data_IF_927372095578
#
_entry.id   IF_927372095578
#
_cell.length_a   1.000
_cell.length_b   1.000
_cell.length_c   1.000
_cell.angle_alpha   90.00
_cell.angle_beta   90.00
_cell.angle_gamma   90.00
#
_symmetry.space_group_name_H-M   'P 1'
#
loop_
_entity.id
_entity.type
_entity.pdbx_description
1 polymer ?
#
# COMPACT_ATOMS: atom_id res chain seq x y z
N UNK A 1 16.47 14.20 4.67
CA UNK A 1 17.87 13.85 3.54
C UNK A 1 17.43 13.90 2.27
N UNK A 2 16.98 14.71 1.09
CA UNK A 2 16.05 15.30 0.22
C UNK A 2 16.89 14.20 -1.33
N UNK A 3 16.85 13.19 -1.31
CA UNK A 3 17.83 13.02 -2.76
C UNK A 3 16.93 13.10 -3.89
N UNK A 4 17.48 14.33 -4.28
CA UNK A 4 16.36 15.51 -5.77
C UNK A 4 17.13 14.27 -6.80
N UNK A 5 15.83 13.71 -6.92
CA UNK A 5 16.07 12.34 -8.22
C UNK A 5 16.95 13.26 -10.06
N UNK A 6 17.43 12.99 -10.14
CA UNK A 6 18.31 13.21 -11.44
C UNK A 6 17.09 13.78 -12.54
N UNK A 7 17.01 14.69 -12.74
CA UNK A 7 15.86 15.57 -13.53
C UNK A 7 16.42 14.65 -14.98
N UNK A 8 16.33 14.06 -16.09
CA UNK A 8 16.70 13.45 -16.98
C UNK A 8 15.72 14.19 -17.96
N UNK A 9 16.07 15.72 -18.57
CA UNK A 9 16.01 16.20 -19.39
C UNK A 9 15.90 15.61 -20.87
N UNK A 10 15.31 15.55 -21.47
CA UNK A 10 15.37 15.13 -22.83
C UNK A 10 16.01 16.53 -23.62
N UNK A 11 17.11 16.48 -24.50
CA UNK A 11 17.45 16.87 -24.80
C UNK A 11 17.00 18.20 -26.39
N UNK A 12 16.64 18.76 -25.99
CA UNK A 12 15.60 19.58 -27.10
C UNK A 12 17.02 19.80 -28.43
N UNK A 13 17.05 19.36 -29.79
CA UNK A 13 17.92 20.03 -30.89
C UNK A 13 18.02 20.75 -31.07
N UNK A 14 19.13 21.70 -30.64
CA UNK A 14 19.88 23.14 -31.09
C UNK A 14 20.54 22.48 -33.05
N UNK A 15 19.55 23.34 -33.48
CA UNK A 15 20.59 23.68 -34.93
C UNK A 15 21.99 24.24 -35.17
N UNK A 16 22.91 23.47 -35.35
CA UNK A 16 23.84 24.12 -35.95
C UNK A 16 25.27 24.43 -34.90
N UNK A 17 26.20 22.97 -35.61
CA UNK A 17 27.46 23.91 -35.49
C UNK A 17 27.80 22.12 -36.11
N UNK A 18 29.45 22.32 -37.04
CA UNK A 18 30.23 21.28 -37.58
C UNK A 18 31.45 21.48 -36.86
N UNK A 19 31.43 19.90 -36.31
CA UNK A 19 32.69 19.07 -36.45
C UNK A 19 32.96 17.35 -36.96
N UNK A 20 32.57 17.11 -37.66
CA UNK A 20 32.08 15.54 -37.93
C UNK A 20 33.40 15.14 -38.69
N UNK A 21 34.90 15.34 -38.51
CA UNK A 21 35.59 14.52 -39.12
C UNK A 21 36.55 13.82 -38.55
N UNK A 22 36.68 12.63 -38.15
CA UNK A 22 37.29 11.56 -37.57
C UNK A 22 36.59 10.24 -36.79
N UNK A 23 36.32 8.98 -37.31
CA UNK A 23 36.03 7.86 -35.70
C UNK A 23 34.14 7.32 -37.20
N UNK A 24 33.96 7.18 -38.05
CA UNK A 24 33.37 6.37 -38.54
C UNK A 24 34.19 5.02 -38.07
N UNK A 25 33.97 4.63 -36.98
CA UNK A 25 34.21 2.96 -36.33
C UNK A 25 32.52 2.63 -36.02
N UNK A 26 31.82 2.19 -37.04
CA UNK A 26 30.87 1.76 -36.58
C UNK A 26 30.56 0.95 -35.19
N UNK A 27 29.98 2.40 -34.27
CA UNK A 27 29.79 1.51 -33.12
C UNK A 27 28.65 0.49 -32.79
N UNK A 28 29.28 -0.86 -32.95
CA UNK A 28 28.26 -2.16 -32.17
C UNK A 28 27.25 -1.60 -31.39
N UNK A 29 25.98 -2.27 -31.80
CA UNK A 29 25.30 -1.64 -31.21
C UNK A 29 25.24 -2.58 -29.43
N UNK A 30 25.47 -1.66 -28.52
CA UNK A 30 25.58 -2.42 -26.95
C UNK A 30 24.21 -3.13 -27.07
N UNK A 31 23.59 -4.59 -26.56
CA UNK A 31 22.54 -5.29 -26.02
C UNK A 31 22.71 -5.59 -24.95
N UNK A 32 21.65 -5.87 -24.23
CA UNK A 32 21.30 -6.36 -22.45
C UNK A 32 20.77 -7.87 -22.62
N UNK A 33 21.11 -8.71 -22.57
CA UNK A 33 20.04 -9.77 -22.52
C UNK A 33 18.97 -9.55 -20.98
N UNK A 34 17.87 -9.85 -21.65
CA UNK A 34 16.96 -10.27 -20.68
C UNK A 34 15.93 -11.57 -20.84
N UNK A 35 15.50 -12.46 -20.06
CA UNK A 35 14.52 -13.48 -20.04
C UNK A 35 13.40 -13.28 -21.11
N UNK A 36 12.69 -11.82 -20.52
CA UNK A 36 11.52 -11.69 -21.03
C UNK A 36 11.22 -10.69 -22.47
N UNK A 37 12.47 -10.43 -22.26
CA UNK A 37 12.59 -8.76 -23.79
C UNK A 37 13.94 -9.08 -24.75
N UNK A 38 14.45 -10.38 -24.51
CA UNK A 38 15.12 -10.74 -25.34
C UNK A 38 16.27 -9.63 -25.78
N UNK A 39 17.06 -9.23 -26.55
CA UNK A 39 18.46 -8.51 -26.78
C UNK A 39 17.33 -6.43 -26.75
N UNK A 40 18.03 -6.02 -25.34
CA UNK A 40 17.19 -4.87 -25.29
C UNK A 40 18.59 -3.69 -25.65
N UNK A 41 18.26 -2.97 -26.46
CA UNK A 41 19.51 -1.77 -26.77
C UNK A 41 19.97 -1.05 -25.40
N UNK A 42 21.64 -1.14 -25.40
CA UNK A 42 21.91 0.02 -23.56
C UNK A 42 21.89 1.66 -24.47
N UNK A 43 21.71 1.75 -23.22
CA UNK A 43 21.65 3.32 -23.46
C UNK A 43 23.58 3.82 -22.87
N UNK A 44 23.70 4.73 -23.14
CA UNK A 44 25.13 4.92 -22.05
C UNK A 44 24.52 5.91 -21.01
N UNK A 45 25.34 5.49 -19.46
CA UNK A 45 25.02 6.68 -18.65
C UNK A 45 25.44 7.80 -19.01
N UNK A 46 24.99 8.84 -18.41
CA UNK A 46 25.36 9.97 -18.69
C UNK A 46 25.24 10.75 -17.37
N UNK A 47 26.60 11.44 -16.98
CA UNK A 47 26.06 12.48 -15.18
C UNK A 47 26.71 13.57 -15.51
N UNK A 48 26.15 15.12 -14.91
CA UNK A 48 26.43 16.28 -15.32
C UNK A 48 26.75 16.79 -14.17
N UNK A 49 28.10 16.82 -14.28
CA UNK A 49 29.26 17.46 -13.35
C UNK A 49 28.61 18.72 -12.66
N UNK A 50 29.03 19.11 -11.63
CA UNK A 50 28.73 20.69 -10.69
C UNK A 50 29.33 21.36 -11.70
N UNK A 51 29.88 21.48 -12.58
CA UNK A 51 30.62 22.73 -13.75
C UNK A 51 29.67 22.72 -14.39
N UNK A 52 28.65 21.29 -15.08
CA UNK A 52 27.40 21.40 -16.34
C UNK A 52 27.86 20.89 -17.03
N UNK A 53 29.27 19.97 -16.81
CA UNK A 53 30.07 19.42 -18.06
C UNK A 53 28.93 18.11 -18.05
N UNK A 54 28.69 17.56 -19.03
CA UNK A 54 28.28 16.02 -19.31
C UNK A 54 29.19 14.78 -19.35
N UNK A 55 29.52 14.15 -18.68
CA UNK A 55 30.45 12.74 -18.76
C UNK A 55 29.57 11.28 -18.74
N UNK A 56 30.19 10.79 -19.49
CA UNK A 56 29.76 9.45 -19.15
C UNK A 56 30.25 8.43 -17.83
N UNK A 57 28.69 7.75 -17.93
CA UNK A 57 29.17 7.23 -16.34
C UNK A 57 30.21 6.17 -16.40
N UNK A 58 30.67 5.77 -17.90
CA UNK A 58 31.22 4.17 -18.10
C UNK A 58 29.89 2.95 -17.61
N UNK A 59 28.88 3.36 -17.51
CA UNK A 59 27.67 1.84 -17.27
C UNK A 59 26.96 2.45 -18.55
N UNK A 60 26.30 1.10 -19.20
CA UNK A 60 25.43 0.87 -19.65
C UNK A 60 24.06 0.37 -19.32
N UNK A 61 22.90 0.94 -19.47
CA UNK A 61 21.25 1.10 -18.66
C UNK A 61 20.67 0.66 -19.91
N UNK A 62 19.46 -0.58 -19.92
CA UNK A 62 18.27 -0.72 -20.28
C UNK A 62 18.03 0.78 -21.29
N UNK A 63 18.07 0.67 -22.46
CA UNK A 63 17.35 2.24 -23.39
C UNK A 63 15.97 2.06 -22.68
N UNK A 64 15.58 3.22 -22.13
CA UNK A 64 14.14 3.62 -21.66
C UNK A 64 13.51 4.02 -22.59
N UNK A 65 13.70 4.15 -24.13
CA UNK A 65 12.98 4.21 -25.68
C UNK A 65 12.79 2.95 -26.00
N UNK A 66 13.29 1.54 -25.35
CA UNK A 66 13.28 0.41 -26.35
C UNK A 66 11.71 0.20 -25.95
N UNK A 67 10.88 -0.23 -27.31
CA UNK A 67 9.57 -0.80 -27.65
C UNK A 67 9.89 -2.54 -27.91
N UNK A 68 9.67 -3.24 -27.32
CA UNK A 68 9.70 -4.58 -27.88
C UNK A 68 8.42 -5.30 -28.36
N UNK A 69 8.32 -5.84 -29.01
CA UNK A 69 6.82 -6.66 -29.43
C UNK A 69 6.23 -6.63 -28.57
N UNK A 70 4.96 -6.45 -28.50
CA UNK A 70 3.78 -6.72 -26.88
C UNK A 70 3.24 -8.08 -27.69
N UNK A 71 3.45 -8.95 -26.57
CA UNK A 71 2.52 -10.63 -26.27
C UNK A 71 1.63 -10.35 -26.85
N UNK A 72 0.37 -11.13 -27.08
CA UNK A 72 -1.01 -11.03 -26.77
C UNK A 72 -1.51 -10.99 -25.63
N UNK A 73 -2.20 -10.00 -24.97
CA UNK A 73 -2.75 -9.83 -23.63
C UNK A 73 -2.26 -8.58 -22.72
N UNK A 74 -0.96 -8.82 -23.41
CA UNK A 74 0.09 -8.10 -22.61
C UNK A 74 -0.14 -6.27 -22.59
N UNK A 75 0.05 -5.31 -21.38
CA UNK A 75 -0.51 -4.10 -20.86
C UNK A 75 1.04 -3.50 -21.50
N UNK A 76 1.24 -1.77 -22.53
CA UNK A 76 1.85 -1.48 -22.51
C UNK A 76 2.75 -0.99 -21.47
N UNK A 77 3.82 -0.59 -21.12
CA UNK A 77 4.48 0.15 -19.80
C UNK A 77 4.58 1.23 -20.25
N UNK A 78 4.42 2.51 -19.47
CA UNK A 78 5.41 4.11 -19.50
C UNK A 78 6.42 3.99 -19.06
N UNK A 79 7.70 3.32 -19.50
CA UNK A 79 9.03 3.55 -18.70
C UNK A 79 9.28 4.76 -17.64
N UNK A 80 8.65 6.16 -18.45
CA UNK A 80 8.95 7.38 -17.81
C UNK A 80 7.93 7.63 -16.72
N UNK A 81 6.90 6.55 -16.27
CA UNK A 81 6.46 6.61 -15.19
C UNK A 81 6.50 5.48 -13.89
N UNK A 82 8.03 4.98 -14.41
CA UNK A 82 8.35 4.37 -13.61
C UNK A 82 9.30 4.38 -12.55
N UNK A 83 9.21 4.02 -11.40
CA UNK A 83 10.48 4.69 -10.09
C UNK A 83 11.15 2.93 -10.07
N UNK A 84 12.08 2.96 -10.67
CA UNK A 84 13.47 1.43 -10.26
C UNK A 84 14.79 2.34 -10.88
N UNK A 85 15.62 1.40 -9.93
CA UNK A 85 16.84 1.95 -10.05
C UNK A 85 17.47 0.86 -11.80
N UNK A 86 18.08 1.62 -12.51
CA UNK A 86 18.63 1.02 -13.57
C UNK A 86 19.55 0.44 -13.59
N UNK A 87 20.59 0.60 -11.94
CA UNK A 87 21.60 -0.41 -12.33
C UNK A 87 21.31 -1.92 -11.18
N UNK A 88 20.39 -2.18 -11.11
CA UNK A 88 19.55 -3.62 -10.60
C UNK A 88 18.42 -3.94 -11.30
N UNK A 89 17.79 -2.92 -11.98
CA UNK A 89 16.12 -3.51 -12.48
C UNK A 89 16.69 -3.24 -13.75
N UNK A 90 15.51 -3.71 -14.85
CA UNK A 90 15.43 -3.45 -16.27
C UNK A 90 13.51 -2.86 -15.89
N UNK A 91 13.81 -1.59 -16.70
CA UNK A 91 12.21 -1.19 -17.08
C UNK A 91 11.35 -1.92 -17.24
N UNK A 92 9.96 -1.93 -17.05
CA UNK A 92 8.81 -3.08 -17.53
C UNK A 92 8.09 -2.47 -18.72
N UNK A 93 8.69 -2.66 -19.85
CA UNK A 93 8.20 -1.99 -21.31
C UNK A 93 6.72 -2.96 -21.17
N UNK A 94 6.71 -3.88 -20.84
CA UNK A 94 5.22 -4.03 -20.93
C UNK A 94 4.86 -5.17 -19.64
N UNK A 95 3.61 -4.97 -19.53
CA UNK A 95 3.25 -6.11 -17.99
C UNK A 95 1.96 -7.39 -18.90
N UNK A 96 2.88 -8.51 -18.30
CA UNK A 96 1.15 -9.68 -18.65
C UNK A 96 0.90 -10.02 -17.23
N UNK A 97 -0.52 -10.63 -17.33
CA UNK A 97 -0.87 -11.31 -16.64
C UNK A 97 0.06 -12.86 -15.87
N UNK A 98 -0.14 -12.37 -14.58
CA UNK A 98 0.96 -13.52 -14.00
C UNK A 98 0.04 -13.98 -12.86
N UNK A 99 0.25 -15.28 -12.80
CA UNK A 99 -0.54 -16.62 -11.96
C UNK A 99 0.14 -16.50 -10.59
N UNK A 100 -0.46 -16.07 -9.46
CA UNK A 100 0.18 -15.98 -8.17
C UNK A 100 -0.81 -17.44 -7.37
N UNK A 101 -0.09 -17.79 -6.34
CA UNK A 101 -0.33 -18.55 -5.36
C UNK A 101 -0.16 -17.55 -4.03
N UNK A 102 -1.42 -17.19 -3.85
CA UNK A 102 -2.12 -16.16 -1.97
C UNK A 102 -1.15 -16.79 -0.90
N UNK A 103 0.35 -16.48 0.26
CA UNK A 103 0.89 -16.57 0.75
C UNK A 103 -0.34 -17.07 2.05
N UNK A 104 -1.72 -16.06 2.51
CA UNK A 104 -2.36 -16.05 3.18
C UNK A 104 -3.36 -17.55 3.21
N UNK A 105 -3.76 -16.90 1.76
CA UNK A 105 -5.15 -18.40 1.75
C UNK A 105 -4.77 -19.55 0.98
N UNK A 106 -4.19 -19.21 0.57
CA UNK A 106 -3.20 -20.24 -0.49
C UNK A 106 -4.34 -20.61 -2.03
N UNK A 107 -4.94 -19.72 -2.27
CA UNK A 107 -5.55 -19.78 -3.07
C UNK A 107 -4.25 -18.80 -4.35
N UNK A 108 -5.22 -19.72 -5.48
CA UNK A 108 -4.87 -19.39 -7.00
C UNK A 108 -5.21 -17.78 -7.38
N UNK A 109 -4.23 -17.10 -7.48
CA UNK A 109 -5.29 -15.69 -7.96
C UNK A 109 -4.10 -14.89 -9.29
N UNK A 110 -5.28 -14.49 -9.97
CA UNK A 110 -4.14 -13.62 -11.24
C UNK A 110 -3.73 -11.82 -10.73
N UNK A 111 -2.53 -11.92 -10.93
CA UNK A 111 -1.89 -10.71 -10.89
C UNK A 111 -1.71 -9.49 -12.03
N UNK A 112 -2.73 -9.57 -11.99
CA UNK A 112 -3.08 -8.67 -13.87
C UNK A 112 -2.40 -7.60 -14.09
N UNK A 113 -2.10 -7.35 -15.76
CA UNK A 113 -1.01 -6.65 -16.05
C UNK A 113 -2.13 -4.93 -15.74
N UNK A 114 -2.85 -4.89 -15.94
CA UNK A 114 -3.65 -3.32 -15.39
C UNK A 114 -3.45 -3.09 -14.07
N UNK A 115 -3.11 -4.15 -12.88
CA UNK A 115 -2.43 -3.89 -11.44
C UNK A 115 -1.46 -3.69 -11.62
N UNK A 116 -0.63 -4.47 -12.42
CA UNK A 116 1.06 -4.06 -12.60
C UNK A 116 0.96 -2.85 -12.79
N UNK A 117 0.31 -2.39 -13.69
CA UNK A 117 0.48 -0.96 -14.38
C UNK A 117 0.17 0.15 -13.91
N UNK A 118 -0.66 0.26 -12.56
CA UNK A 118 -1.13 0.93 -11.76
C UNK A 118 -0.22 0.96 -10.31
N UNK A 119 0.26 0.11 -10.15
CA UNK A 119 1.27 -0.22 -9.07
C UNK A 119 2.42 0.35 -9.09
N UNK A 120 3.29 0.19 -10.50
CA UNK A 120 4.72 0.76 -10.43
C UNK A 120 4.08 2.36 -11.35
N UNK A 121 3.41 2.40 -11.82
CA UNK A 121 3.41 4.15 -12.56
C UNK A 121 2.40 4.67 -11.91
N UNK A 122 1.54 4.52 -11.43
CA UNK A 122 0.66 5.40 -10.38
C UNK A 122 0.83 5.43 -8.59
N UNK A 123 0.97 3.94 -8.36
CA UNK A 123 1.74 3.93 -6.98
C UNK A 123 2.78 4.04 -6.63
N UNK A 124 3.57 4.24 -7.67
CA UNK A 124 5.48 4.05 -7.79
C UNK A 124 5.57 2.81 -6.72
N UNK A 125 5.51 2.04 -6.67
CA UNK A 125 5.97 0.82 -6.02
C UNK A 125 7.38 0.55 -6.86
N UNK A 126 8.34 0.03 -5.28
CA UNK A 126 9.42 -0.39 -6.53
C UNK A 126 9.10 -2.30 -6.86
N UNK A 127 10.15 -2.14 -7.73
CA UNK A 127 10.36 -2.78 -8.63
C UNK A 127 10.33 -4.76 -8.14
N UNK A 128 11.15 -4.44 -6.23
CA UNK A 128 10.34 -5.87 -5.66
C UNK A 128 9.44 -6.00 -5.26
N UNK A 129 8.39 -4.87 -5.58
CA UNK A 129 6.89 -5.48 -5.08
C UNK A 129 5.95 -6.21 -6.22
N UNK A 130 5.61 -6.88 -5.19
CA UNK A 130 4.79 -8.12 -6.30
C UNK A 130 3.22 -8.41 -5.48
N UNK A 131 2.39 -8.67 -5.95
CA UNK A 131 1.39 -9.36 -5.32
C UNK A 131 1.46 -10.60 -4.61
N UNK A 132 1.48 -10.23 -3.45
CA UNK A 132 1.74 -12.17 -2.48
C UNK A 132 0.71 -12.56 -1.84
N UNK A 133 -0.13 -11.70 -2.08
CA UNK A 133 -1.55 -12.18 -1.47
C UNK A 133 -2.77 -11.49 -2.85
N UNK A 134 -3.81 -12.28 -2.34
CA UNK A 134 -5.09 -12.31 -3.01
C UNK A 134 -5.76 -10.77 -2.84
N UNK A 135 -6.61 -10.59 -4.01
CA UNK A 135 -6.91 -8.82 -3.55
C UNK A 135 -7.97 -8.99 -2.18
N UNK A 136 -8.71 -9.88 -1.77
CA UNK A 136 -9.75 -10.52 -0.40
C UNK A 136 -8.71 -10.62 0.80
N UNK A 137 -7.58 -11.27 0.35
CA UNK A 137 -6.65 -10.84 1.63
C UNK A 137 -6.18 -9.29 1.75
N UNK A 138 -5.58 -9.03 0.79
CA UNK A 138 -5.33 -7.67 1.00
C UNK A 138 -6.26 -6.66 1.29
N UNK A 139 -7.66 -6.63 1.34
CA UNK A 139 -8.68 -5.84 1.80
C UNK A 139 -8.89 -6.70 3.20
N UNK A 140 -8.89 -7.79 3.92
CA UNK A 140 -8.47 -7.90 4.92
C UNK A 140 -7.65 -7.17 5.75
N UNK A 141 -6.39 -7.55 5.91
CA UNK A 141 -5.32 -6.90 6.10
C UNK A 141 -5.39 -6.00 6.73
N UNK A 142 -5.77 -4.59 5.20
CA UNK A 142 -6.17 -3.25 5.37
C UNK A 142 -6.86 -3.17 6.52
N UNK A 143 -8.35 -4.02 6.69
CA UNK A 143 -9.44 -3.33 7.53
C UNK A 143 -9.10 -3.94 9.01
N UNK A 144 -8.02 -4.57 9.31
CA UNK A 144 -7.23 -5.09 10.29
C UNK A 144 -6.34 -4.23 10.86
N UNK A 145 -5.60 -3.56 9.96
CA UNK A 145 -4.51 -2.25 9.81
C UNK A 145 -5.40 -1.35 10.44
N UNK A 146 -6.18 -0.93 10.11
CA UNK A 146 -7.22 0.07 9.76
C UNK A 146 -7.81 0.16 11.69
N UNK A 147 -8.28 -1.07 11.75
CA UNK A 147 -8.85 -1.12 13.22
C UNK A 147 -7.36 -1.19 14.57
N UNK A 148 -6.60 -1.74 14.31
CA UNK A 148 -5.25 -1.54 14.62
C UNK A 148 -4.92 -0.53 15.20
N UNK A 149 -4.87 0.63 14.21
CA UNK A 149 -4.76 2.25 14.08
C UNK A 149 -5.87 3.04 15.20
N UNK A 150 -7.06 1.84 15.06
CA UNK A 150 -8.14 2.48 15.63
C UNK A 150 -8.23 2.90 17.43
N UNK A 151 -7.83 1.55 17.10
CA UNK A 151 -7.47 1.12 18.90
C UNK A 151 -6.70 1.71 19.61
N UNK A 152 -5.39 1.68 19.24
CA UNK A 152 -4.48 2.78 19.34
C UNK A 152 -4.78 3.94 19.90
N UNK A 153 -5.81 4.49 19.16
CA UNK A 153 -5.96 5.96 19.33
C UNK A 153 -7.02 5.91 20.31
N UNK A 154 -8.14 5.27 20.43
CA UNK A 154 -8.99 5.15 21.62
C UNK A 154 -8.64 4.87 22.58
N UNK A 155 -6.98 4.26 23.13
CA UNK A 155 -6.40 4.05 23.92
C UNK A 155 -5.59 5.42 24.48
N UNK A 156 -5.06 5.87 23.42
CA UNK A 156 -4.25 7.62 23.46
C UNK A 156 -5.55 8.78 24.26
N UNK A 157 -6.68 8.27 23.95
CA UNK A 157 -7.79 9.22 24.32
C UNK A 157 -8.11 9.24 25.47
N UNK A 158 -8.24 7.79 26.04
CA UNK A 158 -8.72 7.47 27.51
C UNK A 158 -7.19 7.70 28.16
N UNK A 159 -5.87 7.32 28.08
CA UNK A 159 -5.19 7.54 29.38
C UNK A 159 -5.40 9.08 29.24
N UNK A 160 -5.31 9.89 28.19
CA UNK A 160 -5.03 11.70 28.11
C UNK A 160 -6.39 11.70 29.87
N UNK A 161 -7.23 11.39 29.20
CA UNK A 161 -8.86 11.88 30.04
C UNK A 161 -9.69 10.90 31.02
N UNK A 162 -8.50 10.01 31.97
CA UNK A 162 -8.95 8.51 32.23
C UNK A 162 -10.25 8.74 32.99
N UNK A 163 -11.37 9.95 33.29
CA UNK A 163 -12.63 9.94 33.86
C UNK A 163 -14.18 10.67 32.73
N UNK A 164 -13.27 10.71 31.36
CA UNK A 164 -14.56 11.14 30.36
C UNK A 164 -14.80 9.88 29.53
N UNK A 165 -16.23 9.83 30.35
CA UNK A 165 -16.84 8.49 29.90
C UNK A 165 -17.26 8.49 28.35
N UNK A 166 -16.83 9.60 27.33
CA UNK A 166 -17.08 9.03 26.18
C UNK A 166 -15.64 8.25 25.52
N UNK A 167 -14.41 8.91 26.20
CA UNK A 167 -13.12 8.12 26.18
C UNK A 167 -13.15 6.66 26.21
N UNK A 168 -14.12 6.24 27.70
CA UNK A 168 -14.07 5.14 28.03
C UNK A 168 -14.98 4.23 26.91
N UNK A 169 -15.95 5.19 26.56
CA UNK A 169 -16.98 4.12 25.62
C UNK A 169 -16.80 3.88 24.14
N UNK A 170 -15.67 5.01 23.58
CA UNK A 170 -14.75 5.25 22.38
C UNK A 170 -13.58 3.60 23.01
N UNK A 171 -13.55 3.60 23.57
CA UNK A 171 -12.39 2.51 24.37
C UNK A 171 -12.95 1.21 23.82
N UNK A 172 -14.15 1.16 24.57
CA UNK A 172 -14.76 -0.13 24.55
C UNK A 172 -15.90 -0.98 23.40
N UNK A 173 -15.65 0.46 22.07
CA UNK A 173 -16.46 0.13 20.82
C UNK A 173 -15.02 -0.45 20.25
N UNK A 174 -14.18 0.13 20.13
CA UNK A 174 -12.53 0.03 19.45
C UNK A 174 -12.06 -1.39 20.13
N UNK A 175 -12.00 -2.05 20.87
CA UNK A 175 -12.37 -3.17 21.42
C UNK A 175 -13.19 -4.26 21.08
N UNK A 176 -14.32 -3.99 21.05
CA UNK A 176 -15.37 -4.77 20.60
C UNK A 176 -14.98 -4.94 19.03
N UNK A 177 -15.12 -4.25 18.46
CA UNK A 177 -14.69 -4.26 16.72
C UNK A 177 -13.37 -4.96 16.54
N UNK A 178 -12.22 -4.74 17.53
CA UNK A 178 -11.25 -5.47 17.01
C UNK A 178 -11.86 -7.03 17.10
N UNK A 179 -12.22 -7.59 18.50
CA UNK A 179 -12.74 -8.66 18.56
C UNK A 179 -13.29 -9.35 17.34
N UNK A 180 -14.17 -8.37 16.96
CA UNK A 180 -15.14 -9.06 15.80
C UNK A 180 -14.29 -9.73 14.20
N UNK A 181 -13.45 -8.67 14.15
CA UNK A 181 -12.88 -9.00 12.94
C UNK A 181 -11.32 -9.74 13.60
N UNK A 182 -10.69 -9.68 14.33
CA UNK A 182 -9.47 -10.59 14.82
C UNK A 182 -9.70 -11.68 16.01
N UNK A 183 -10.82 -11.46 16.39
CA UNK A 183 -11.15 -12.78 17.63
C UNK A 183 -9.97 -12.34 18.66
N UNK A 184 -9.62 -11.35 18.90
CA UNK A 184 -8.49 -11.09 19.81
C UNK A 184 -8.94 -9.45 20.18
N UNK A 185 -8.78 -9.61 21.90
CA UNK A 185 -9.07 -8.42 22.60
C UNK A 185 -9.65 -8.74 24.03
N UNK A 186 -9.35 -7.35 24.85
CA UNK A 186 -9.60 -8.13 26.37
C UNK A 186 -11.40 -7.50 26.60
N UNK A 187 -12.18 -8.49 26.00
CA UNK A 187 -13.60 -7.86 26.19
C UNK A 187 -13.87 -7.65 27.48
N UNK A 188 -13.36 -8.28 28.99
CA UNK A 188 -13.43 -7.98 30.42
C UNK A 188 -13.40 -6.36 30.32
N UNK A 189 -12.23 -5.96 29.69
CA UNK A 189 -12.07 -4.36 29.74
C UNK A 189 -13.18 -3.82 29.15
N UNK A 190 -13.68 -3.99 27.75
CA UNK A 190 -14.38 -3.69 27.11
C UNK A 190 -16.01 -3.09 28.67
N UNK A 191 -16.60 -4.58 29.30
CA UNK A 191 -17.43 -4.38 29.90
C UNK A 191 -17.47 -3.73 31.50
N UNK A 192 -16.09 -3.29 31.60
CA UNK A 192 -15.71 -2.47 32.62
C UNK A 192 -15.75 -1.07 32.25
N UNK A 193 -15.11 -0.73 31.24
CA UNK A 193 -15.09 1.05 30.52
C UNK A 193 -16.62 1.26 30.58
N UNK A 194 -17.51 0.36 29.54
CA UNK A 194 -18.91 0.70 29.52
C UNK A 194 -19.42 0.76 30.92
N UNK A 195 -19.09 -0.01 32.00
CA UNK A 195 -19.68 0.23 33.37
C UNK A 195 -19.30 0.98 34.51
N UNK A 196 -17.82 1.97 34.29
CA UNK A 196 -17.82 2.60 34.39
C UNK A 196 -18.16 4.09 33.90
N UNK A 197 -18.53 4.46 32.21
CA UNK A 197 -18.97 5.20 31.63
C UNK A 197 -20.69 5.35 32.21
N UNK A 198 -21.49 4.57 32.79
CA UNK A 198 -22.29 4.68 33.21
C UNK A 198 -22.23 5.05 34.17
N UNK A 199 -21.71 4.92 35.17
CA UNK A 199 -21.40 5.45 36.39
C UNK A 199 -21.21 7.08 36.32
N UNK A 200 -20.35 7.12 35.44
CA UNK A 200 -20.00 8.93 35.56
C UNK A 200 -21.15 9.46 34.62
N UNK A 201 -21.88 8.93 33.70
CA UNK A 201 -22.64 9.60 32.69
C UNK A 201 -23.99 8.49 32.51
N UNK A 202 -24.69 7.87 33.43
CA UNK A 202 -25.75 7.23 33.18
C UNK A 202 -26.97 8.05 32.20
N UNK A 203 -26.91 8.84 32.04
CA UNK A 203 -27.53 9.76 30.27
C UNK A 203 -26.86 9.03 29.19
N UNK A 204 -26.01 8.75 28.72
CA UNK A 204 -24.65 8.09 27.43
C UNK A 204 -25.43 6.67 27.57
N UNK A 205 -26.52 5.96 26.47
CA UNK A 205 -26.94 4.67 26.52
C UNK A 205 -26.06 3.91 26.05
N UNK A 206 -25.46 4.84 25.07
CA UNK A 206 -24.57 3.97 24.53
C UNK A 206 -23.75 2.42 25.41
N UNK A 207 -23.53 2.99 26.47
CA UNK A 207 -22.72 1.90 27.38
C UNK A 207 -23.42 0.55 27.42
N UNK A 208 -24.85 0.86 26.95
CA UNK A 208 -25.29 -0.76 27.44
C UNK A 208 -25.16 -1.86 26.01
N UNK A 209 -24.99 -0.99 24.97
CA UNK A 209 -24.92 -1.44 23.74
C UNK A 209 -23.61 -1.99 23.63
N UNK A 210 -22.59 -1.30 24.14
CA UNK A 210 -21.36 -1.76 23.99
C UNK A 210 -20.70 -3.13 25.28
N UNK A 211 -21.52 -2.93 26.03
CA UNK A 211 -21.13 -3.95 26.93
C UNK A 211 -22.21 -5.15 26.75
N UNK A 212 -23.10 -4.79 25.95
CA UNK A 212 -24.09 -6.15 25.59
C UNK A 212 -23.35 -6.94 24.30
N UNK A 213 -22.88 -6.11 23.59
CA UNK A 213 -21.90 -6.73 22.48
C UNK A 213 -20.87 -7.61 22.86
N UNK A 214 -19.91 -7.08 24.48
CA UNK A 214 -18.42 -7.40 24.76
C UNK A 214 -19.30 -8.88 25.72
N UNK A 215 -20.46 -8.80 25.92
CA UNK A 215 -20.90 -10.03 26.91
C UNK A 215 -21.53 -10.90 25.68
N UNK A 216 -21.93 -10.56 24.47
CA UNK A 216 -22.39 -11.66 23.64
C UNK A 216 -20.91 -12.31 23.13
N UNK A 217 -19.80 -11.73 23.10
CA UNK A 217 -19.11 -11.75 22.09
C UNK A 217 -18.19 -13.30 23.62
N UNK A 218 -18.33 -12.94 24.90
CA UNK A 218 -18.20 -14.04 25.79
C UNK A 218 -18.86 -14.93 25.80
N UNK A 219 -19.51 -15.26 24.72
CA UNK A 219 -20.58 -15.97 25.13
C UNK A 219 -22.23 -16.34 26.62
N UNK A 220 -22.33 -15.01 26.66
CA UNK A 220 -23.61 -14.75 27.47
C UNK A 220 -24.45 -14.06 27.54
N UNK A 221 -25.00 -15.09 26.30
CA UNK A 221 -26.35 -14.28 25.24
C UNK A 221 -27.86 -13.26 26.43
N UNK A 222 -28.06 -14.42 27.29
CA UNK A 222 -29.12 -14.13 28.42
C UNK A 222 -28.65 -12.62 28.56
N UNK A 223 -27.15 -12.14 29.52
CA UNK A 223 -27.01 -10.81 30.12
C UNK A 223 -26.77 -9.99 28.52
N UNK A 224 -26.51 -9.88 27.24
CA UNK A 224 -26.50 -9.17 26.22
C UNK A 224 -27.54 -9.01 26.09
N UNK A 225 -28.75 -10.11 25.82
CA UNK A 225 -29.87 -9.71 25.11
C UNK A 225 -30.78 -8.51 26.41
N UNK A 226 -30.36 -9.16 27.69
CA UNK A 226 -31.09 -8.23 28.59
C UNK A 226 -30.96 -6.86 28.80
N UNK A 227 -29.59 -6.32 28.01
CA UNK A 227 -28.95 -5.05 28.32
C UNK A 227 -29.62 -4.43 27.20
N UNK A 228 -29.49 -5.35 25.58
CA UNK A 228 -30.05 -4.51 24.37
C UNK A 228 -31.55 -4.17 24.15
N UNK A 229 -32.44 -5.54 25.04
CA UNK A 229 -33.85 -4.99 25.57
C UNK A 229 -33.74 -3.38 26.19
N UNK A 230 -32.63 -3.87 26.88
CA UNK A 230 -32.94 -2.02 27.85
C UNK A 230 -32.45 -0.85 27.02
N UNK A 231 -31.07 -0.60 26.27
CA UNK A 231 -30.56 -0.06 25.07
C UNK A 231 -31.79 0.73 24.29
N UNK A 232 -33.02 -0.71 23.86
CA UNK A 232 -33.82 -0.07 22.70
C UNK A 232 -35.04 0.71 23.24
N UNK A 233 -35.72 0.28 24.53
CA UNK A 233 -36.04 0.85 25.46
C UNK A 233 -35.77 2.27 25.46
N UNK A 234 -34.37 2.54 26.36
CA UNK A 234 -34.52 3.95 26.59
C UNK A 234 -33.81 5.05 25.23
N UNK A 235 -33.60 4.16 23.67
CA UNK A 235 -33.50 4.70 22.75
C UNK A 235 -34.49 5.17 21.88
N UNK A 236 -35.51 4.44 22.45
CA UNK A 236 -37.12 5.14 22.06
C UNK A 236 -37.88 5.69 22.36
N UNK A 237 -36.95 6.69 23.82
CA UNK A 237 -37.75 7.48 24.73
C UNK A 237 -37.19 8.83 24.77
N UNK A 238 -36.36 8.88 24.02
CA UNK A 238 -35.21 10.14 23.13
C UNK A 238 -35.96 10.66 21.84
#
# INVERSE_FOLDING_TARGET
MTIKYFDYEIPKKKKGENSLNSLKKSKEKIVLPHPLYGEIPAAQGMYTTKHGNVISSGFYYPDPNYVPSLPPGAIRGNVGLQEFCPIHHFPKYFYVDEEVECVQCRDKFVFFAGEQKFWYESLKFNFHSHAINCQACRKQNRSQKKIIKQLQKAYEIYEANLKDPVAMLALAQAICLQYEITKKGNLNLAISLARKAQKCAPELIEYLFWEARAQAFLDRPNKAKQLLEEFFSRAKLK
#
